data_IF_128489744751
#
_entry.id   IF_128489744751
#
_cell.length_a   1.000
_cell.length_b   1.000
_cell.length_c   1.000
_cell.angle_alpha   90.00
_cell.angle_beta   90.00
_cell.angle_gamma   90.00
#
_symmetry.space_group_name_H-M   'P 1'
#
loop_
_entity.id
_entity.type
_entity.pdbx_description
1 polymer ?
#
# COMPACT_ATOMS: atom_id res chain seq x y z
N UNK A 1 -24.66 -26.36 5.15
CA UNK A 1 -23.45 -25.93 5.82
C UNK A 1 -23.23 -24.27 5.23
N UNK A 2 -23.66 -23.32 5.64
CA UNK A 2 -24.11 -22.44 5.10
C UNK A 2 -23.11 -21.08 5.46
N UNK A 3 -22.08 -21.09 4.78
CA UNK A 3 -21.08 -19.66 5.62
C UNK A 3 -21.49 -18.51 5.66
N UNK A 4 -22.87 -17.56 5.86
CA UNK A 4 -23.70 -16.76 5.73
C UNK A 4 -23.14 -15.65 6.49
N UNK A 5 -21.50 -15.74 6.16
CA UNK A 5 -21.13 -14.44 7.30
C UNK A 5 -19.82 -13.62 6.64
N UNK A 6 -20.02 -14.05 4.76
CA UNK A 6 -19.05 -12.99 4.34
C UNK A 6 -19.18 -11.16 4.39
N UNK A 7 -18.52 -10.75 5.13
CA UNK A 7 -19.07 -9.26 5.20
C UNK A 7 -18.99 -8.03 3.56
N UNK A 8 -19.85 -7.48 3.84
CA UNK A 8 -20.30 -6.69 2.51
C UNK A 8 -19.44 -6.16 1.96
N UNK A 9 -17.86 -5.73 3.08
CA UNK A 9 -16.80 -5.36 2.41
C UNK A 9 -15.70 -6.39 1.56
N UNK A 10 -16.51 -7.50 1.68
CA UNK A 10 -15.50 -8.72 1.07
C UNK A 10 -15.74 -8.97 -0.14
N UNK A 11 -17.12 -9.28 -0.89
CA UNK A 11 -17.71 -8.96 -1.84
C UNK A 11 -17.09 -7.82 -3.16
N UNK A 12 -17.13 -6.58 -2.49
CA UNK A 12 -16.54 -5.52 -3.03
C UNK A 12 -14.99 -5.70 -3.42
N UNK A 13 -14.35 -6.36 -2.51
CA UNK A 13 -12.62 -6.42 -2.45
C UNK A 13 -12.37 -7.71 -4.02
N UNK A 14 -13.60 -8.61 -3.97
CA UNK A 14 -13.14 -9.81 -5.09
C UNK A 14 -13.73 -8.88 -6.45
N UNK A 15 -14.32 -8.13 -6.66
CA UNK A 15 -14.95 -7.35 -7.65
C UNK A 15 -13.75 -6.11 -8.13
N UNK A 16 -12.84 -5.40 -6.84
CA UNK A 16 -11.97 -5.14 -7.58
C UNK A 16 -10.86 -6.03 -7.95
N UNK A 17 -10.57 -7.17 -7.12
CA UNK A 17 -9.62 -7.59 -7.52
C UNK A 17 -9.61 -7.81 -9.05
N UNK A 18 -10.67 -9.15 -9.21
CA UNK A 18 -10.93 -9.78 -10.27
C UNK A 18 -11.39 -8.41 -12.04
N UNK A 19 -11.30 -7.16 -11.84
CA UNK A 19 -11.20 -6.33 -12.75
C UNK A 19 -9.97 -5.99 -12.66
N UNK A 20 -9.28 -5.57 -11.55
CA UNK A 20 -8.19 -5.49 -11.76
C UNK A 20 -6.88 -6.74 -12.19
N UNK A 21 -7.03 -7.86 -12.29
CA UNK A 21 -6.71 -9.12 -12.74
C UNK A 21 -6.77 -9.20 -14.94
N UNK A 22 -8.40 -8.45 -14.94
CA UNK A 22 -8.10 -8.75 -16.43
C UNK A 22 -7.65 -7.49 -16.79
N UNK A 23 -7.74 -6.40 -16.25
CA UNK A 23 -6.25 -5.34 -16.81
C UNK A 23 -4.99 -5.92 -16.91
N UNK A 24 -4.51 -6.28 -15.85
CA UNK A 24 -3.30 -6.45 -16.02
C UNK A 24 -3.09 -7.72 -17.32
N UNK A 25 -3.63 -8.77 -16.87
CA UNK A 25 -3.60 -9.53 -18.44
C UNK A 25 -3.76 -9.22 -19.84
N UNK A 26 -4.23 -8.22 -19.57
CA UNK A 26 -4.72 -7.37 -21.05
C UNK A 26 -3.51 -6.59 -21.21
N UNK A 27 -2.27 -5.78 -20.19
CA UNK A 27 -1.12 -5.55 -20.37
C UNK A 27 -0.04 -6.67 -20.67
N UNK A 28 -0.13 -7.39 -20.32
CA UNK A 28 0.99 -8.77 -20.47
C UNK A 28 1.40 -8.64 -19.14
N UNK A 29 1.45 -7.93 -18.08
CA UNK A 29 2.09 -7.74 -16.76
C UNK A 29 1.00 -8.66 -15.63
N UNK A 30 1.78 -9.31 -15.19
CA UNK A 30 1.12 -10.02 -14.03
C UNK A 30 0.44 -9.33 -12.60
N UNK A 31 -1.03 -9.52 -12.26
CA UNK A 31 -1.47 -9.02 -11.52
C UNK A 31 -0.74 -8.45 -10.03
N UNK A 32 0.21 -8.91 -10.16
CA UNK A 32 2.06 -9.36 -9.17
C UNK A 32 2.63 -8.27 -8.89
N UNK A 33 2.78 -7.93 -10.39
CA UNK A 33 3.59 -6.79 -10.47
C UNK A 33 3.14 -5.32 -10.19
N UNK A 34 1.82 -4.96 -11.08
CA UNK A 34 0.66 -4.15 -10.62
C UNK A 34 0.55 -3.69 -9.11
N UNK A 35 0.26 -5.22 -8.19
CA UNK A 35 -0.08 -4.87 -6.73
C UNK A 35 1.20 -4.05 -6.17
N UNK A 36 2.24 -5.26 -6.16
CA UNK A 36 3.53 -5.05 -5.36
C UNK A 36 3.99 -3.81 -5.79
N UNK A 37 3.67 -2.67 -7.25
CA UNK A 37 4.61 -1.67 -7.57
C UNK A 37 3.12 -0.17 -6.84
N UNK A 38 2.31 -1.00 -6.59
CA UNK A 38 1.17 -0.08 -6.10
C UNK A 38 1.37 -0.15 -4.24
N UNK A 39 1.82 -1.32 -4.00
CA UNK A 39 2.02 -1.74 -2.84
C UNK A 39 3.57 -0.78 -2.33
N UNK A 40 4.68 -0.95 -3.07
CA UNK A 40 5.73 -0.02 -3.01
C UNK A 40 5.41 1.19 -2.96
N UNK A 41 4.60 1.72 -3.79
CA UNK A 41 4.59 3.14 -3.35
C UNK A 41 3.92 3.61 -2.41
N UNK A 42 2.58 3.32 -2.18
CA UNK A 42 1.90 3.20 -1.11
C UNK A 42 2.59 3.05 0.62
N UNK A 43 3.74 2.16 0.22
CA UNK A 43 4.55 2.29 1.68
C UNK A 43 6.22 3.27 1.25
N UNK A 44 6.59 3.78 0.00
CA UNK A 44 7.84 4.56 0.35
C UNK A 44 7.00 6.34 0.21
N UNK A 45 6.12 6.50 0.29
CA UNK A 45 5.42 7.90 0.34
C UNK A 45 5.31 8.26 1.97
N UNK A 46 4.60 7.43 2.89
CA UNK A 46 4.67 8.34 4.20
C UNK A 46 6.23 8.34 4.68
N UNK A 47 7.34 7.33 4.23
CA UNK A 47 8.63 6.87 4.32
C UNK A 47 9.14 8.35 4.14
N UNK A 48 9.17 9.04 3.05
CA UNK A 48 9.53 10.33 2.59
C UNK A 48 8.91 11.61 3.13
N UNK A 49 7.56 11.33 3.57
CA UNK A 49 6.43 12.44 3.94
C UNK A 49 7.17 13.03 5.64
N UNK A 50 7.18 11.74 6.36
CA UNK A 50 7.56 12.06 7.55
C UNK A 50 8.77 13.09 7.96
N UNK A 51 9.95 12.67 7.54
CA UNK A 51 10.91 13.58 7.97
C UNK A 51 10.71 14.86 7.45
N UNK A 52 9.93 14.93 6.34
CA UNK A 52 9.56 16.47 5.89
C UNK A 52 8.92 17.26 6.57
N UNK A 53 7.92 16.38 7.35
CA UNK A 53 7.08 17.15 7.99
C UNK A 53 7.44 17.32 10.15
N UNK A 54 8.62 16.10 10.40
CA UNK A 54 9.42 16.66 11.37
C UNK A 54 10.22 17.81 11.24
N UNK A 55 10.84 17.86 10.14
CA UNK A 55 11.85 19.03 9.70
C UNK A 55 10.74 20.35 10.14
N UNK A 56 9.75 20.51 10.19
CA UNK A 56 9.05 21.74 10.03
C UNK A 56 8.55 21.48 11.68
N UNK A 57 8.40 20.49 11.84
CA UNK A 57 8.14 20.49 13.43
C UNK A 57 9.14 20.84 14.56
N UNK A 58 10.47 20.96 13.98
CA UNK A 58 12.11 21.23 14.85
C UNK A 58 12.31 20.32 15.52
N UNK A 59 11.72 19.17 14.91
CA UNK A 59 11.84 17.28 16.19
C UNK A 59 12.38 16.29 15.34
N UNK A 60 14.04 16.88 15.64
CA UNK A 60 15.32 16.71 14.56
C UNK A 60 15.77 15.40 15.20
N UNK A 61 15.42 15.03 16.88
CA UNK A 61 15.08 13.55 17.23
C UNK A 61 14.50 12.36 16.75
N UNK A 62 12.99 13.07 16.31
CA UNK A 62 12.25 11.76 15.90
C UNK A 62 12.43 11.75 14.49
N UNK A 63 12.86 12.34 13.85
CA UNK A 63 13.04 12.30 12.38
C UNK A 63 14.39 11.62 12.09
N UNK A 64 15.43 11.37 12.92
CA UNK A 64 16.33 10.72 12.93
C UNK A 64 15.86 9.07 13.13
N UNK A 65 15.23 9.00 14.04
CA UNK A 65 14.36 7.48 14.32
C UNK A 65 13.60 6.69 13.46
N UNK A 66 12.63 7.76 12.40
CA UNK A 66 12.17 7.38 11.39
C UNK A 66 13.02 7.68 10.18
N UNK A 67 14.07 7.50 9.95
CA UNK A 67 15.34 7.04 8.63
C UNK A 67 15.40 6.06 9.47
N UNK A 68 15.91 5.71 11.00
CA UNK A 68 16.44 4.79 10.89
C UNK A 68 15.62 3.81 10.87
N UNK A 69 14.12 3.27 11.32
CA UNK A 69 13.34 2.15 10.88
C UNK A 69 13.09 2.26 9.35
N UNK A 70 13.11 3.26 8.84
CA UNK A 70 12.93 3.21 7.30
C UNK A 70 14.23 2.75 6.62
N UNK A 71 15.26 2.10 7.28
CA UNK A 71 16.62 1.00 6.27
C UNK A 71 16.58 0.15 7.31
N UNK A 72 15.73 -0.52 8.23
CA UNK A 72 15.85 -1.78 8.57
C UNK A 72 14.53 -2.56 8.78
#
# INVERSE_FOLDING_TARGET
>A
MDNHRTAPVTHTARMRMDNATVVARYLGLSELIISLTIVAMGTSLPVLAAPITDMYKHENDIMLENIIAAAN
#
